data_IF_914503442702
#
_entry.id   IF_914503442702
#
_cell.length_a   1.000
_cell.length_b   1.000
_cell.length_c   1.000
_cell.angle_alpha   90.00
_cell.angle_beta   90.00
_cell.angle_gamma   90.00
#
_symmetry.space_group_name_H-M   'P 1'
#
loop_
_entity.id
_entity.type
_entity.pdbx_description
1 polymer ?
#
# COMPACT_ATOMS: atom_id res chain seq x y z
N UNK A 1 -7.49 9.81 -19.32
CA UNK A 1 -7.30 9.83 -17.98
C UNK A 1 -8.74 9.96 -17.50
N UNK A 2 -9.59 10.02 -17.00
CA UNK A 2 -10.81 10.97 -16.78
C UNK A 2 -9.95 11.71 -15.34
N UNK A 3 -10.12 13.04 -14.97
CA UNK A 3 -9.88 13.39 -14.15
C UNK A 3 -10.92 13.05 -12.88
N UNK A 4 -10.12 11.94 -12.26
CA UNK A 4 -11.28 11.94 -10.64
C UNK A 4 -10.50 12.25 -9.44
N UNK A 5 -10.90 12.14 -8.18
CA UNK A 5 -9.98 11.99 -7.10
C UNK A 5 -9.17 11.20 -7.18
N UNK A 6 -9.40 10.15 -7.54
CA UNK A 6 -8.09 8.95 -7.81
C UNK A 6 -6.96 9.00 -8.11
N UNK A 7 -7.32 9.69 -9.00
CA UNK A 7 -6.13 10.00 -10.31
C UNK A 7 -5.37 11.15 -10.21
N UNK A 8 -6.14 12.22 -9.23
CA UNK A 8 -5.28 13.57 -8.68
C UNK A 8 -3.86 12.77 -7.26
N UNK A 9 -4.75 12.23 -6.40
CA UNK A 9 -4.40 11.53 -5.42
C UNK A 9 -3.30 10.94 -5.99
N UNK A 10 -2.83 9.87 -6.82
CA UNK A 10 -2.19 8.49 -7.73
C UNK A 10 -0.73 9.79 -8.03
N UNK A 11 -1.42 11.05 -8.81
CA UNK A 11 -0.20 11.75 -9.70
C UNK A 11 0.21 13.10 -8.57
N UNK A 12 -0.36 13.48 -7.53
CA UNK A 12 0.40 13.87 -6.06
C UNK A 12 1.29 13.14 -5.16
N UNK A 13 0.95 11.92 -5.10
CA UNK A 13 1.78 10.88 -4.51
C UNK A 13 2.84 10.27 -5.38
N UNK A 14 3.07 10.35 -6.66
CA UNK A 14 3.79 10.07 -7.72
C UNK A 14 5.03 11.37 -7.55
N UNK A 15 4.59 12.49 -7.06
CA UNK A 15 5.03 13.96 -7.47
C UNK A 15 5.79 14.19 -6.39
N UNK A 16 5.54 13.59 -5.01
CA UNK A 16 6.17 13.62 -3.80
C UNK A 16 7.48 12.97 -3.70
N UNK A 17 8.05 12.59 -4.53
CA UNK A 17 9.05 11.52 -4.77
C UNK A 17 9.22 10.74 -3.55
N UNK A 18 8.53 10.54 -2.90
CA UNK A 18 8.37 9.99 -1.60
C UNK A 18 9.25 8.26 -1.84
N UNK A 19 8.90 7.51 -3.22
CA UNK A 19 9.32 6.23 -3.35
C UNK A 19 10.88 5.98 -3.36
N UNK A 20 11.23 7.16 -4.57
CA UNK A 20 12.91 7.41 -4.96
C UNK A 20 13.50 7.53 -3.39
N UNK A 21 12.78 8.32 -2.66
CA UNK A 21 13.55 8.92 -1.12
C UNK A 21 13.60 7.29 -0.33
N UNK A 22 12.63 6.73 -0.61
CA UNK A 22 12.48 5.58 0.90
C UNK A 22 12.73 4.13 0.14
N UNK A 23 13.56 4.30 -1.04
CA UNK A 23 13.58 2.77 -1.88
C UNK A 23 12.51 2.21 -1.73
N UNK A 24 11.75 2.54 -2.01
CA UNK A 24 9.97 1.99 -2.54
C UNK A 24 9.74 1.92 -3.52
N UNK A 25 8.81 0.85 -4.01
CA UNK A 25 8.12 1.28 -5.19
C UNK A 25 6.65 0.34 -4.91
N UNK A 26 5.42 1.35 -5.17
CA UNK A 26 4.28 1.13 -4.74
C UNK A 26 3.46 1.29 -5.97
N UNK A 27 2.52 0.06 -6.74
CA UNK A 27 1.87 -0.32 -7.62
C UNK A 27 0.12 -0.14 -7.04
N UNK A 28 -0.37 1.54 -7.24
CA UNK A 28 -1.69 2.06 -6.95
C UNK A 28 -2.86 2.12 -8.43
N UNK A 29 -3.74 1.91 -8.35
CA UNK A 29 -4.79 1.43 -8.96
C UNK A 29 -5.94 2.19 -8.45
N UNK A 30 -6.91 3.17 -9.66
CA UNK A 30 -7.99 3.74 -8.96
C UNK A 30 -8.69 2.87 -9.83
N UNK A 31 -9.70 2.42 -8.01
CA UNK A 31 -11.20 1.16 -8.72
C UNK A 31 -12.06 2.27 -8.62
N UNK A 32 -12.30 3.60 -9.46
CA UNK A 32 -12.99 4.56 -9.54
C UNK A 32 -13.03 5.97 -9.00
N UNK A 33 -13.42 6.69 -8.72
CA UNK A 33 -13.44 8.23 -8.97
C UNK A 33 -12.45 8.53 -7.68
N UNK A 34 -13.12 7.80 -6.52
CA UNK A 34 -13.00 8.19 -5.45
C UNK A 34 -12.06 6.68 -4.67
N UNK A 35 -11.72 5.52 -5.20
CA UNK A 35 -10.82 4.56 -4.35
C UNK A 35 -9.51 4.06 -5.00
N UNK A 36 -8.70 3.87 -4.15
CA UNK A 36 -7.44 3.40 -4.85
C UNK A 36 -7.35 2.03 -4.13
N UNK A 37 -6.64 1.48 -5.12
CA UNK A 37 -6.20 -0.10 -4.57
C UNK A 37 -4.68 0.11 -4.56
N UNK A 38 -3.89 -0.39 -3.25
CA UNK A 38 -2.29 -0.73 -3.10
C UNK A 38 -2.31 -2.00 -3.67
N UNK A 39 -2.07 -2.36 -4.72
CA UNK A 39 -2.02 -3.70 -4.85
C UNK A 39 -0.58 -4.68 -4.44
N UNK A 40 0.78 -3.72 -5.11
CA UNK A 40 2.06 -3.85 -4.49
C UNK A 40 2.44 -3.00 -3.64
N UNK A 41 3.27 -3.44 -3.16
CA UNK A 41 4.99 -2.57 -2.05
C UNK A 41 6.00 -3.43 -2.59
N UNK A 42 6.99 -2.81 -2.91
CA UNK A 42 8.33 -3.23 -3.11
C UNK A 42 9.29 -2.02 -2.59
N UNK A 43 10.22 -3.12 -1.48
CA UNK A 43 11.25 -2.60 -1.66
C UNK A 43 12.74 -2.39 -1.68
N UNK A 44 13.87 -1.31 -2.36
CA UNK A 44 15.23 -2.31 -2.57
C UNK A 44 16.14 -1.93 -1.22
N UNK A 45 15.49 -1.42 0.08
CA UNK A 45 16.13 -1.40 0.95
C UNK A 45 16.13 -3.20 1.69
N UNK A 46 16.85 -2.75 3.15
CA UNK A 46 16.80 -3.77 4.00
C UNK A 46 15.16 -3.62 5.01
N UNK A 47 14.25 -4.63 5.09
CA UNK A 47 13.01 -5.03 5.59
C UNK A 47 13.39 -4.09 7.58
N UNK A 48 12.60 -3.38 7.60
CA UNK A 48 12.58 -2.91 8.85
C UNK A 48 12.96 -1.72 9.23
N UNK A 49 13.51 -1.42 8.37
CA UNK A 49 14.03 0.79 8.46
C UNK A 49 12.78 1.67 8.52
N UNK A 50 11.74 1.41 8.19
CA UNK A 50 10.54 1.82 7.91
C UNK A 50 10.05 2.54 6.93
N UNK A 51 11.33 1.90 6.07
CA UNK A 51 10.80 2.85 4.41
C UNK A 51 9.71 2.47 3.96
N UNK A 52 8.83 1.88 4.04
CA UNK A 52 7.62 1.39 3.55
C UNK A 52 6.05 2.64 4.58
N UNK A 53 6.59 2.24 5.76
CA UNK A 53 5.93 3.39 6.34
C UNK A 53 6.03 4.81 5.93
N UNK A 54 7.06 5.53 5.49
CA UNK A 54 7.06 7.17 5.10
C UNK A 54 5.89 6.89 4.48
N UNK A 55 6.12 5.82 3.30
CA UNK A 55 5.10 6.46 1.92
C UNK A 55 3.93 5.58 2.21
N UNK A 56 3.70 4.98 2.75
CA UNK A 56 2.46 4.46 3.57
C UNK A 56 1.47 5.74 4.06
N UNK A 57 2.25 6.58 5.21
CA UNK A 57 2.01 7.30 5.43
C UNK A 57 1.82 8.83 5.01
N UNK A 58 2.72 9.13 3.88
CA UNK A 58 1.97 10.02 2.80
C UNK A 58 1.15 9.85 2.04
N UNK A 59 0.72 8.05 1.90
CA UNK A 59 -0.19 7.93 0.90
C UNK A 59 -1.67 8.21 1.47
N UNK A 60 -1.60 7.85 2.59
CA UNK A 60 -2.63 7.68 3.69
C UNK A 60 -3.01 9.69 4.02
N UNK A 61 -2.24 10.13 3.94
CA UNK A 61 -2.39 11.54 4.02
C UNK A 61 -3.37 12.16 2.91
N UNK A 62 -2.39 11.73 1.86
CA UNK A 62 -3.06 12.69 0.01
C UNK A 62 -4.40 11.56 0.24
N UNK A 63 -4.89 10.25 0.66
CA UNK A 63 -6.00 10.16 0.52
C UNK A 63 -7.11 10.92 1.34
N UNK A 64 -6.78 11.27 2.70
CA UNK A 64 -7.50 12.17 3.46
C UNK A 64 -7.91 13.15 2.90
N UNK A 65 -7.35 14.04 2.12
CA UNK A 65 -6.34 15.50 1.09
C UNK A 65 -7.77 15.03 0.16
N UNK A 66 -7.85 14.53 -0.22
CA UNK A 66 -8.50 14.43 -1.43
C UNK A 66 -9.87 13.32 -1.39
N UNK A 67 -10.32 12.80 -0.35
CA UNK A 67 -11.54 12.18 -0.05
C UNK A 67 -11.73 10.76 -0.73
N UNK A 68 -10.42 10.25 -0.50
CA UNK A 68 -10.46 9.23 -1.21
C UNK A 68 -10.26 8.06 -0.50
N UNK A 69 -11.27 6.91 -0.71
CA UNK A 69 -10.79 5.30 0.09
C UNK A 69 -9.61 4.91 -0.51
N UNK A 70 -9.48 4.05 0.63
CA UNK A 70 -8.00 3.13 0.29
C UNK A 70 -8.16 1.66 0.26
N UNK A 71 -7.92 0.89 -0.56
CA UNK A 71 -7.71 -0.55 -0.34
C UNK A 71 -6.72 -1.49 -0.40
N UNK A 72 -6.18 -2.62 0.26
CA UNK A 72 -5.16 -3.03 0.11
C UNK A 72 -5.52 -4.77 0.25
N UNK A 73 -4.69 -5.49 -0.02
CA UNK A 73 -4.23 -6.98 0.86
C UNK A 73 -2.80 -6.59 1.16
N UNK A 74 -3.10 -7.33 2.79
CA UNK A 74 -2.39 -7.47 3.21
C UNK A 74 -1.03 -8.75 2.91
N UNK A 75 0.12 -8.63 2.32
CA UNK A 75 1.09 -9.29 1.87
C UNK A 75 2.55 -8.75 2.80
N UNK A 76 3.43 -9.55 2.82
CA UNK A 76 4.36 -9.43 2.43
C UNK A 76 5.30 -8.89 1.54
N UNK A 77 5.86 -7.77 1.32
CA UNK A 77 7.14 -7.11 0.70
C UNK A 77 7.98 -7.85 0.22
N UNK A 78 7.49 -7.82 -1.25
CA UNK A 78 8.10 -9.05 -2.19
C UNK A 78 9.64 -7.80 -2.51
N UNK A 79 10.88 -8.54 -2.54
CA UNK A 79 11.73 -8.24 -2.79
C UNK A 79 12.27 -7.73 -5.14
N UNK A 80 12.43 -6.59 -5.48
CA UNK A 80 12.01 -6.26 -6.59
C UNK A 80 13.22 -6.84 -7.35
N UNK A 81 12.48 -7.76 -8.34
CA UNK A 81 13.54 -8.65 -9.44
C UNK A 81 13.66 -9.72 -8.95
N UNK A 82 12.87 -10.65 -7.94
CA UNK A 82 12.28 -11.51 -7.61
C UNK A 82 10.77 -12.16 -8.64
N UNK A 83 10.85 -12.60 -9.67
CA UNK A 83 9.57 -13.21 -10.03
C UNK A 83 8.61 -13.86 -9.21
N UNK A 84 7.54 -13.57 -9.51
CA UNK A 84 6.56 -14.23 -8.29
C UNK A 84 6.70 -16.01 -8.04
N UNK A 85 7.72 -16.82 -8.32
CA UNK A 85 7.71 -18.26 -8.12
C UNK A 85 8.84 -17.87 -7.37
N UNK A 86 10.06 -16.98 -6.83
CA UNK A 86 10.84 -17.63 -5.69
C UNK A 86 10.31 -17.15 -4.28
N UNK A 87 10.39 -18.33 -3.45
CA UNK A 87 9.83 -18.13 -2.58
C UNK A 87 11.22 -17.21 -1.72
N UNK A 88 10.53 -15.74 -0.93
CA UNK A 88 11.18 -15.02 -0.26
C UNK A 88 11.62 -16.15 0.98
N UNK A 89 12.67 -16.80 1.11
CA UNK A 89 12.57 -17.26 2.68
C UNK A 89 13.73 -16.36 3.45
N UNK A 90 12.80 -15.00 3.74
CA UNK A 90 13.06 -14.13 4.76
C UNK A 90 12.55 -14.85 5.83
N UNK A 91 13.37 -15.35 6.42
CA UNK A 91 12.61 -15.94 7.97
C UNK A 91 11.90 -14.83 8.82
N UNK A 92 11.95 -13.60 8.86
CA UNK A 92 11.87 -12.75 9.22
C UNK A 92 10.82 -11.74 8.99
N UNK A 93 9.79 -12.25 7.24
CA UNK A 93 8.67 -11.58 7.10
C UNK A 93 7.89 -11.27 7.86
N UNK A 94 7.03 -10.36 8.24
CA UNK A 94 5.76 -10.65 8.78
C UNK A 94 4.77 -11.62 8.63
N UNK A 95 4.28 -12.20 9.56
CA UNK A 95 2.86 -13.10 9.41
C UNK A 95 1.59 -12.00 9.13
N UNK A 96 0.57 -13.06 8.73
CA UNK A 96 -0.58 -11.38 8.85
C UNK A 96 -1.03 -11.11 9.62
N UNK A 97 -1.24 -11.65 10.70
CA UNK A 97 -1.69 -10.93 11.64
C UNK A 97 -0.91 -9.74 12.24
N UNK A 98 0.44 -10.06 11.92
CA UNK A 98 1.22 -8.38 12.13
C UNK A 98 1.21 -7.57 10.95
N UNK A 99 0.93 -8.03 9.90
CA UNK A 99 0.91 -7.16 8.72
C UNK A 99 -0.98 -5.87 8.75
N UNK A 100 -1.82 -7.14 9.62
CA UNK A 100 -2.70 -6.12 9.66
C UNK A 100 -3.23 -5.16 10.99
N UNK A 101 -2.44 -5.96 11.74
CA UNK A 101 -2.30 -4.82 12.85
C UNK A 101 -1.03 -3.76 12.73
N UNK A 102 -0.53 -3.82 11.73
CA UNK A 102 0.53 -2.75 11.26
C UNK A 102 -0.66 -1.77 10.00
N UNK A 103 -1.10 -2.15 9.45
CA UNK A 103 -2.39 -1.51 8.92
C UNK A 103 -3.22 -0.87 9.24
N UNK A 104 -3.88 -1.85 10.52
CA UNK A 104 -5.12 -0.93 11.40
C UNK A 104 -4.09 -0.07 12.41
N UNK A 105 -3.08 -0.12 12.90
CA UNK A 105 -2.24 1.83 13.12
C UNK A 105 -2.75 2.67 12.28
N UNK A 106 -2.76 2.08 11.16
CA UNK A 106 -2.77 3.56 9.92
C UNK A 106 -4.06 4.03 10.09
N UNK A 107 -5.18 3.66 10.62
CA UNK A 107 -7.01 3.39 10.19
C UNK A 107 -7.58 2.40 9.15
N UNK A 108 -6.45 1.49 8.77
CA UNK A 108 -7.13 0.18 7.87
C UNK A 108 -7.76 -0.40 8.87
N UNK A 109 -9.03 -0.77 8.48
CA UNK A 109 -10.12 -2.39 8.92
C UNK A 109 -10.71 -3.47 7.83
N UNK A 110 -11.01 -4.38 8.31
CA UNK A 110 -10.93 -5.66 7.11
C UNK A 110 -12.69 -5.05 6.41
N UNK A 111 -12.90 -5.48 5.62
CA UNK A 111 -13.96 -5.43 4.88
C UNK A 111 -14.87 -6.15 4.80
N UNK A 112 -14.41 -7.37 5.51
CA UNK A 112 -15.28 -8.42 5.17
C UNK A 112 -14.94 -9.24 4.00
N UNK A 113 -14.65 -8.88 3.16
CA UNK A 113 -14.47 -9.25 1.74
C UNK A 113 -12.47 -10.15 2.49
N UNK A 114 -12.34 -11.17 1.28
CA UNK A 114 -10.88 -11.64 0.56
C UNK A 114 -10.67 -11.79 -0.57
N UNK A 115 -9.34 -11.64 -1.13
CA UNK A 115 -8.45 -11.79 -2.35
C UNK A 115 -7.59 -12.67 -2.08
N UNK A 116 -7.76 -13.62 -2.99
CA UNK A 116 -6.97 -15.12 -2.89
C UNK A 116 -6.87 -15.57 -1.13
N UNK A 117 -7.48 -15.85 -0.59
CA UNK A 117 -7.82 -16.50 0.78
C UNK A 117 -7.39 -15.01 1.55
N UNK A 118 -6.51 -13.98 1.45
CA UNK A 118 -6.03 -12.90 2.00
C UNK A 118 -7.19 -11.90 2.69
N UNK A 119 -7.58 -11.05 3.46
CA UNK A 119 -8.44 -10.57 3.99
C UNK A 119 -8.11 -9.07 3.28
N UNK A 120 -9.01 -8.40 3.11
CA UNK A 120 -8.93 -7.28 2.26
C UNK A 120 -9.44 -6.27 3.48
N UNK A 121 -8.29 -4.85 3.54
CA UNK A 121 -7.78 -4.34 4.32
C UNK A 121 -8.53 -2.82 3.33
N UNK A 122 -9.45 -1.61 4.24
CA UNK A 122 -10.20 -0.45 3.41
C UNK A 122 -9.73 0.10 4.52
N UNK A 123 -9.88 1.92 3.99
CA UNK A 123 -9.45 3.07 4.65
C UNK A 123 -10.26 3.42 4.37
N UNK A 124 -11.85 4.66 4.91
CA UNK A 124 -11.98 5.72 4.47
C UNK A 124 -11.33 7.07 4.46
N UNK A 125 -11.38 7.83 3.90
CA UNK A 125 -10.77 9.21 3.98
C UNK A 125 -11.57 9.87 5.42
N UNK A 126 -10.62 10.58 6.27
CA UNK A 126 -10.88 11.45 7.54
C UNK A 126 -11.14 12.70 7.36
#
# INVERSE_FOLDING_TARGET
MSDTAASRMIDAFHASRIEDRQHVQMCLEATGDSAVALEALWSEGEHHRGHARAALERLVALADRHGVMLSLVPRPLTQKGQDAAAPSVDQAAPDSAALEAFYGRLGFERSGGKFEGSPVMVRSPR
#
